data_IF_427621513909
#
_entry.id   IF_427621513909
#
_cell.length_a   1.000
_cell.length_b   1.000
_cell.length_c   1.000
_cell.angle_alpha   90.00
_cell.angle_beta   90.00
_cell.angle_gamma   90.00
#
_symmetry.space_group_name_H-M   'P 1'
#
loop_
_entity.id
_entity.type
_entity.pdbx_description
1 polymer ?
#
# COMPACT_ATOMS: atom_id res chain seq x y z
N UNK A 1 -11.03 24.64 3.41
CA UNK A 1 -10.21 23.47 2.52
C UNK A 1 -9.89 21.98 3.56
N UNK A 2 -10.14 20.95 3.16
CA UNK A 2 -9.88 19.67 4.29
C UNK A 2 -8.51 18.97 4.22
N UNK A 3 -7.69 18.79 4.74
CA UNK A 3 -6.22 18.28 4.93
C UNK A 3 -7.14 16.30 4.46
N UNK A 4 -6.98 15.94 3.58
CA UNK A 4 -7.40 14.74 3.36
C UNK A 4 -6.45 13.68 4.15
N UNK A 5 -5.42 14.14 3.86
CA UNK A 5 -4.37 13.04 4.39
C UNK A 5 -3.76 13.05 6.06
N UNK A 6 -4.13 14.17 6.44
CA UNK A 6 -4.76 14.21 8.11
C UNK A 6 -5.74 13.19 8.52
N UNK A 7 -6.97 13.62 8.07
CA UNK A 7 -8.04 12.58 7.98
C UNK A 7 -8.22 11.08 7.91
N UNK A 8 -7.35 10.92 6.80
CA UNK A 8 -7.05 9.99 6.44
C UNK A 8 -6.18 8.91 7.97
N UNK A 9 -5.02 9.60 8.17
CA UNK A 9 -4.09 9.38 9.11
C UNK A 9 -5.04 9.15 10.64
N UNK A 10 -5.92 9.83 11.15
CA UNK A 10 -6.71 9.32 12.20
C UNK A 10 -7.55 8.27 12.36
N UNK A 11 -8.31 7.88 10.72
CA UNK A 11 -8.67 6.95 10.41
C UNK A 11 -7.96 5.55 10.47
N UNK A 12 -6.79 5.91 10.15
CA UNK A 12 -5.76 4.68 10.37
C UNK A 12 -5.03 4.11 11.72
N UNK A 13 -5.34 5.47 11.89
CA UNK A 13 -4.80 5.73 13.93
C UNK A 13 -5.68 4.54 14.98
N UNK A 14 -7.14 5.38 14.50
CA UNK A 14 -8.37 4.74 15.16
C UNK A 14 -8.30 3.27 14.67
N UNK A 15 -8.10 2.72 13.94
CA UNK A 15 -8.19 1.25 13.30
C UNK A 15 -7.30 0.66 14.21
N UNK A 16 -6.09 1.31 13.60
CA UNK A 16 -4.91 0.38 13.87
C UNK A 16 -4.57 0.50 15.86
N UNK A 17 -5.67 0.97 16.51
CA UNK A 17 -5.26 1.48 18.23
C UNK A 17 -6.86 0.40 18.63
N UNK A 18 -7.67 0.09 17.44
CA UNK A 18 -9.00 -0.54 18.13
C UNK A 18 -8.76 -2.50 17.37
N UNK A 19 -8.09 -2.64 16.03
CA UNK A 19 -8.05 -3.67 15.78
C UNK A 19 -6.79 -4.39 16.20
N UNK A 20 -6.69 -5.57 16.94
CA UNK A 20 -5.87 -6.38 16.97
C UNK A 20 -4.90 -6.82 15.90
N UNK A 21 -5.35 -7.29 15.08
CA UNK A 21 -4.94 -7.69 13.69
C UNK A 21 -4.13 -7.02 13.12
N UNK A 22 -4.34 -5.34 13.33
CA UNK A 22 -3.00 -4.84 12.89
C UNK A 22 -2.61 -3.56 14.27
N UNK A 23 -2.57 -4.39 15.28
CA UNK A 23 -1.01 -3.95 16.21
C UNK A 23 0.00 -3.63 16.31
N UNK A 24 0.68 -4.01 15.08
CA UNK A 24 2.10 -4.42 14.30
C UNK A 24 2.28 -2.80 13.77
N UNK A 25 1.27 -2.75 13.36
CA UNK A 25 1.37 -1.54 12.40
C UNK A 25 1.98 -0.10 13.23
N UNK A 26 3.45 0.37 12.70
CA UNK A 26 3.54 1.99 13.25
C UNK A 26 3.33 3.02 12.29
N UNK A 27 1.48 3.66 12.81
CA UNK A 27 1.18 4.60 12.01
C UNK A 27 2.36 5.26 11.84
N UNK A 28 3.28 6.01 12.38
CA UNK A 28 4.22 7.03 12.11
C UNK A 28 5.09 7.19 11.23
N UNK A 29 5.44 5.75 10.59
CA UNK A 29 6.92 5.13 9.29
C UNK A 29 5.32 5.17 8.35
N UNK A 30 4.18 5.61 8.54
CA UNK A 30 3.34 5.42 7.26
C UNK A 30 3.28 6.63 6.82
N UNK A 31 3.33 6.84 5.03
CA UNK A 31 3.22 7.92 4.31
C UNK A 31 1.63 8.00 3.99
N UNK A 32 0.94 8.76 4.15
CA UNK A 32 -0.49 8.46 4.22
C UNK A 32 -0.78 9.85 3.15
N UNK A 33 -1.35 9.27 2.26
CA UNK A 33 -1.30 10.35 1.13
C UNK A 33 -2.66 10.34 -0.28
N UNK A 34 -3.26 10.58 -1.44
CA UNK A 34 -4.14 10.67 -2.23
C UNK A 34 -3.33 10.37 -3.40
N UNK A 35 -4.00 9.99 -4.57
CA UNK A 35 -3.51 10.45 -6.20
C UNK A 35 -4.91 10.55 -6.49
N UNK A 36 -5.03 11.31 -7.73
CA UNK A 36 -6.36 11.74 -8.73
C UNK A 36 -5.94 10.37 -9.68
N UNK A 37 -7.26 9.43 -9.51
CA UNK A 37 -7.56 8.97 -9.88
C UNK A 37 -7.65 9.06 -11.84
N UNK A 38 -7.04 8.07 -12.80
CA UNK A 38 -6.75 8.85 -14.39
C UNK A 38 -8.05 8.96 -15.09
N UNK A 39 -9.54 7.73 -14.69
CA UNK A 39 -10.50 7.56 -15.59
C UNK A 39 -11.18 8.00 -13.97
N UNK A 40 -12.54 8.70 -14.53
CA UNK A 40 -13.40 8.58 -13.88
C UNK A 40 -14.46 7.49 -14.07
N UNK A 41 -14.49 6.13 -13.79
CA UNK A 41 -15.32 5.12 -13.90
C UNK A 41 -15.25 4.08 -12.59
N UNK A 42 -16.22 3.58 -11.82
CA UNK A 42 -15.96 2.49 -11.12
C UNK A 42 -14.69 1.49 -11.21
N UNK A 43 -14.10 1.60 -12.32
CA UNK A 43 -13.03 0.31 -12.29
C UNK A 43 -11.66 1.04 -12.38
N UNK A 44 -10.78 0.10 -11.56
CA UNK A 44 -9.47 0.92 -11.19
C UNK A 44 -9.49 0.78 -9.61
N UNK A 45 -8.02 0.93 -9.57
CA UNK A 45 -7.78 1.10 -7.77
C UNK A 45 -8.72 2.13 -7.07
N UNK A 46 -8.88 1.92 -5.84
CA UNK A 46 -9.14 2.73 -4.86
C UNK A 46 -8.36 3.12 -4.22
N UNK A 47 -7.56 1.97 -3.89
CA UNK A 47 -6.28 2.84 -3.11
C UNK A 47 -5.02 1.89 -3.42
N UNK A 48 -3.74 2.34 -2.97
CA UNK A 48 -2.61 1.15 -2.90
C UNK A 48 -1.48 1.18 -1.73
N UNK A 49 -1.44 0.18 -1.36
CA UNK A 49 -0.31 0.40 -0.45
C UNK A 49 1.13 0.08 -1.39
N UNK A 50 2.31 0.41 -0.96
CA UNK A 50 3.25 0.75 -1.76
C UNK A 50 4.81 0.04 -0.82
N UNK A 51 5.31 -0.78 -0.15
CA UNK A 51 6.11 -1.06 0.65
C UNK A 51 7.82 -0.48 -0.16
N UNK A 52 8.44 0.30 0.73
CA UNK A 52 9.72 0.91 0.50
C UNK A 52 10.99 -0.03 0.55
N UNK A 53 10.85 -1.38 1.17
CA UNK A 53 12.03 -2.46 1.04
C UNK A 53 11.42 -3.41 -0.14
N UNK A 54 12.51 -4.84 -0.35
CA UNK A 54 12.37 -5.45 -0.78
C UNK A 54 12.14 -6.53 0.07
N UNK A 55 11.74 -8.07 -0.04
CA UNK A 55 11.31 -9.07 0.38
C UNK A 55 12.39 -9.23 1.62
N UNK A 56 11.88 -9.51 3.01
CA UNK A 56 12.58 -9.78 4.09
C UNK A 56 12.93 -8.50 4.63
N UNK A 57 11.83 -7.40 4.22
CA UNK A 57 12.65 -6.38 4.38
C UNK A 57 14.01 -5.56 4.27
N UNK A 58 14.94 -6.34 3.13
CA UNK A 58 15.59 -5.78 3.09
C UNK A 58 15.58 -4.60 1.51
N UNK A 59 16.75 -3.81 1.89
CA UNK A 59 16.97 -2.90 1.35
C UNK A 59 17.51 -2.61 -0.31
N UNK A 60 17.99 -3.64 -0.25
CA UNK A 60 18.39 -3.88 -1.61
C UNK A 60 18.07 -5.29 -2.20
N UNK A 61 18.05 -5.67 -3.92
CA UNK A 61 17.69 -6.76 -4.35
C UNK A 61 18.87 -6.72 -5.27
N UNK A 62 19.05 -8.26 -5.33
CA UNK A 62 19.90 -8.63 -7.16
C UNK A 62 18.31 -8.97 -7.83
N UNK A 63 18.66 -8.57 -8.81
CA UNK A 63 18.24 -8.99 -10.71
C UNK A 63 18.77 -9.35 -11.56
N UNK A 64 18.88 -10.43 -12.18
CA UNK A 64 20.20 -10.69 -13.36
C UNK A 64 21.66 -9.65 -13.15
N UNK A 65 22.00 -10.24 -12.06
CA UNK A 65 23.85 -9.62 -11.70
C UNK A 65 23.67 -8.39 -11.40
N UNK A 66 22.80 -7.59 -11.12
CA UNK A 66 22.60 -6.43 -10.98
C UNK A 66 22.01 -5.80 -9.55
N UNK A 67 22.54 -5.12 -8.46
CA UNK A 67 21.90 -4.96 -7.50
C UNK A 67 21.70 -3.69 -7.66
N UNK A 68 19.91 -3.83 -7.00
CA UNK A 68 19.26 -2.38 -6.94
C UNK A 68 18.96 -2.01 -5.74
N UNK A 69 18.84 -1.17 -4.65
CA UNK A 69 18.20 -0.74 -3.92
C UNK A 69 17.11 0.70 -3.74
N UNK A 70 16.40 0.60 -2.86
CA UNK A 70 15.05 1.88 -2.62
C UNK A 70 15.84 2.65 -1.87
N UNK A 71 15.43 3.74 -2.17
CA UNK A 71 16.17 5.18 -1.69
C UNK A 71 15.35 5.37 -0.70
N UNK A 72 16.02 5.72 0.51
CA UNK A 72 15.44 5.84 1.80
C UNK A 72 14.52 7.80 2.06
N UNK A 73 13.29 6.82 2.46
CA UNK A 73 12.36 8.33 2.24
C UNK A 73 12.48 8.29 3.97
N UNK A 74 12.63 9.79 4.04
CA UNK A 74 12.65 10.73 5.90
C UNK A 74 11.48 11.11 5.87
N UNK A 75 11.01 10.99 7.06
CA UNK A 75 10.04 12.35 6.88
C UNK A 75 10.09 12.26 8.67
N UNK A 76 10.46 13.50 8.89
CA UNK A 76 10.27 14.21 10.67
C UNK A 76 11.48 13.33 11.13
N UNK A 77 12.25 13.03 10.81
CA UNK A 77 13.54 12.19 11.20
C UNK A 77 13.38 10.81 11.43
N UNK A 78 12.06 10.29 10.49
CA UNK A 78 11.86 8.60 10.97
C UNK A 78 12.13 8.24 9.12
N UNK A 79 12.57 6.96 9.51
CA UNK A 79 12.49 6.43 8.10
C UNK A 79 10.91 6.06 7.53
N UNK A 80 10.58 6.58 6.61
CA UNK A 80 8.93 5.60 6.55
C UNK A 80 9.51 4.41 5.70
N UNK A 81 8.05 3.44 5.78
CA UNK A 81 8.56 2.07 5.14
C UNK A 81 7.28 1.47 4.22
N UNK A 82 6.02 2.45 4.69
CA UNK A 82 5.21 1.96 3.18
C UNK A 82 4.47 3.32 3.00
N UNK A 83 4.20 3.57 1.81
CA UNK A 83 3.20 4.70 1.34
C UNK A 83 2.20 4.47 0.81
N UNK A 84 0.71 4.70 1.86
CA UNK A 84 -0.69 4.06 1.47
C UNK A 84 -1.45 5.34 0.78
N UNK A 85 -2.12 5.15 -0.36
CA UNK A 85 -2.31 6.02 -1.15
C UNK A 85 -4.07 6.10 -1.74
N UNK A 86 -5.11 6.67 -1.22
CA UNK A 86 -6.23 6.58 -2.14
C UNK A 86 -6.75 7.28 -3.23
N UNK A 87 -7.00 6.39 -4.33
CA UNK A 87 -7.57 7.31 -5.57
C UNK A 87 -8.53 8.11 -5.35
N UNK A 88 -8.77 9.80 -5.56
CA UNK A 88 -9.73 10.30 -5.50
C UNK A 88 -10.58 10.69 -6.57
N UNK A 89 -11.56 11.37 -6.85
CA UNK A 89 -12.76 10.64 -6.01
C UNK A 89 -12.69 9.34 -6.03
N UNK A 90 -12.36 8.13 -6.77
CA UNK A 90 -13.06 7.14 -7.23
C UNK A 90 -13.25 6.59 -5.78
N UNK A 91 -12.60 6.49 -4.99
CA UNK A 91 -12.34 5.97 -3.20
C UNK A 91 -13.33 6.52 -2.63
N UNK A 92 -14.19 7.89 -2.41
CA UNK A 92 -15.60 8.32 -2.20
C UNK A 92 -16.41 7.84 -2.69
N UNK A 93 -16.51 7.51 -4.30
CA UNK A 93 -17.84 6.86 -4.56
C UNK A 93 -18.52 5.67 -3.91
N UNK A 94 -17.37 4.84 -3.48
CA UNK A 94 -17.71 3.85 -2.44
C UNK A 94 -19.00 3.69 -1.54
N UNK A 95 -19.67 2.51 -1.63
CA UNK A 95 -20.34 2.64 0.07
C UNK A 95 -19.09 2.47 1.38
N UNK A 96 -19.86 3.29 2.33
CA UNK A 96 -19.10 3.46 3.68
C UNK A 96 -18.34 2.34 4.15
N UNK A 97 -19.43 1.28 3.88
CA UNK A 97 -18.54 -0.54 4.01
C UNK A 97 -17.07 -0.79 3.57
N UNK A 98 -17.59 0.00 1.85
CA UNK A 98 -16.39 -0.91 0.76
C UNK A 98 -15.15 0.04 0.79
N UNK A 99 -15.46 1.44 1.43
CA UNK A 99 -14.65 2.43 1.50
C UNK A 99 -13.45 2.04 2.95
N UNK A 100 -14.09 1.30 3.91
CA UNK A 100 -13.54 0.32 5.00
C UNK A 100 -13.21 -0.80 4.59
N UNK A 101 -13.76 -1.18 4.20
CA UNK A 101 -12.81 -2.82 3.75
C UNK A 101 -11.35 -2.25 2.27
N UNK A 102 -11.89 -1.50 1.67
CA UNK A 102 -10.61 -1.39 1.19
C UNK A 102 -9.39 -0.70 2.13
N UNK A 103 -9.74 -0.26 2.97
CA UNK A 103 -8.98 0.51 4.16
C UNK A 103 -8.08 -0.19 4.65
N UNK A 104 -9.27 -1.31 5.29
CA UNK A 104 -8.06 -2.93 5.98
C UNK A 104 -7.36 -3.21 5.22
N UNK A 105 -8.14 -3.31 3.61
CA UNK A 105 -7.30 -4.48 2.40
C UNK A 105 -5.75 -3.58 2.38
N UNK A 106 -5.57 -2.31 2.08
CA UNK A 106 -4.19 -1.54 2.01
C UNK A 106 -3.59 -2.19 3.50
N UNK A 107 -4.19 -1.81 4.50
CA UNK A 107 -3.42 -2.50 5.66
C UNK A 107 -3.09 -3.53 6.00
N UNK A 108 -3.75 -4.47 5.37
CA UNK A 108 -3.44 -5.87 5.52
C UNK A 108 -2.25 -6.55 4.65
N UNK A 109 -2.12 -5.56 4.10
CA UNK A 109 -0.75 -5.68 3.08
C UNK A 109 0.53 -5.55 3.55
N UNK A 110 0.38 -5.05 4.73
CA UNK A 110 1.36 -4.30 5.46
C UNK A 110 2.39 -5.98 5.79
N UNK A 111 3.97 -5.82 6.02
CA UNK A 111 4.04 -7.00 6.52
C UNK A 111 3.66 -7.36 8.07
N UNK A 112 3.51 -8.44 8.66
CA UNK A 112 3.10 -8.56 10.06
C UNK A 112 4.37 -7.99 10.84
N UNK A 113 5.49 -8.19 10.37
CA UNK A 113 7.18 -8.16 10.64
C UNK A 113 6.97 -6.27 10.68
N UNK A 114 6.25 -5.62 10.06
CA UNK A 114 6.75 -4.17 9.97
C UNK A 114 7.34 -3.70 9.51
N UNK A 115 8.62 -4.29 8.26
CA UNK A 115 9.69 -4.45 8.11
C UNK A 115 10.11 -3.59 6.81
N UNK A 116 8.55 -2.83 6.04
CA UNK A 116 8.89 -2.23 4.86
C UNK A 116 8.79 -3.45 3.98
N UNK A 117 8.58 -4.30 4.23
CA UNK A 117 8.15 -5.52 2.91
C UNK A 117 6.59 -5.60 2.67
N UNK A 118 6.14 -6.16 1.70
CA UNK A 118 4.18 -6.67 1.51
C UNK A 118 4.04 -7.64 2.77
N UNK A 119 3.08 -7.98 3.07
CA UNK A 119 2.85 -9.31 3.79
C UNK A 119 2.99 -10.40 2.47
N UNK A 120 3.77 -11.62 2.63
CA UNK A 120 3.43 -12.63 1.58
C UNK A 120 2.58 -13.73 2.14
N UNK A 121 2.21 -14.07 1.25
CA UNK A 121 1.17 -15.87 1.80
C UNK A 121 1.88 -16.79 1.10
N UNK A 122 1.58 -18.07 1.49
CA UNK A 122 1.99 -19.11 0.73
C UNK A 122 1.66 -19.48 -0.35
N UNK A 123 1.73 -19.90 -1.36
CA UNK A 123 1.47 -20.29 -3.16
C UNK A 123 1.79 -19.34 -4.14
N UNK A 124 1.45 -19.53 -5.14
CA UNK A 124 1.80 -18.91 -6.72
C UNK A 124 1.35 -17.22 -6.35
N UNK A 125 0.37 -16.82 -5.17
CA UNK A 125 -0.41 -15.63 -5.46
C UNK A 125 0.06 -15.01 -3.83
N UNK A 126 1.50 -14.54 -3.93
CA UNK A 126 2.27 -14.28 -2.66
C UNK A 126 1.68 -12.83 -2.19
N UNK A 127 0.70 -11.88 -2.49
CA UNK A 127 0.17 -11.00 -2.14
C UNK A 127 -1.04 -11.11 -2.11
N UNK A 128 -1.65 -12.30 -2.48
CA UNK A 128 -3.06 -12.09 -1.85
C UNK A 128 -3.25 -13.84 -1.52
N UNK A 129 -3.90 -13.72 -0.84
CA UNK A 129 -4.12 -16.10 -0.10
C UNK A 129 -4.51 -16.42 -1.45
N UNK A 130 -4.28 -17.40 -1.37
CA UNK A 130 -4.59 -18.59 -2.86
C UNK A 130 -6.40 -18.39 -3.06
N UNK A 131 -7.09 -18.22 -1.98
CA UNK A 131 -8.57 -17.45 -2.45
C UNK A 131 -8.71 -16.18 -2.29
N UNK A 132 -8.62 -15.46 -2.91
CA UNK A 132 -8.88 -13.65 -3.54
C UNK A 132 -10.30 -13.60 -2.50
N UNK A 133 -10.99 -14.41 -2.92
CA UNK A 133 -12.73 -14.62 -2.23
C UNK A 133 -12.84 -14.52 -0.63
N UNK A 134 -12.03 -15.57 -0.07
CA UNK A 134 -11.47 -15.30 1.55
C UNK A 134 -10.97 -14.43 1.97
N UNK A 135 -9.92 -13.79 1.18
CA UNK A 135 -9.38 -12.81 1.23
C UNK A 135 -10.05 -11.55 2.00
N UNK A 136 -11.11 -10.74 0.64
CA UNK A 136 -12.06 -10.01 0.49
C UNK A 136 -13.12 -10.13 1.63
N UNK A 137 -13.47 -11.61 1.95
CA UNK A 137 -14.50 -11.87 3.16
C UNK A 137 -13.61 -11.59 4.50
N UNK A 138 -12.66 -11.92 4.72
CA UNK A 138 -11.74 -11.23 6.21
C UNK A 138 -11.85 -9.96 5.61
N UNK A 139 -11.51 -8.97 5.36
CA UNK A 139 -11.57 -7.85 4.99
C UNK A 139 -12.80 -6.73 5.10
N UNK A 140 -13.81 -7.88 4.69
CA UNK A 140 -15.32 -7.54 5.43
C UNK A 140 -15.80 -7.54 6.40
N UNK A 141 -15.69 -8.83 6.56
CA UNK A 141 -15.94 -8.79 8.25
C UNK A 141 -14.91 -8.24 9.14
N UNK A 142 -13.47 -7.84 9.05
CA UNK A 142 -13.13 -6.72 9.90
C UNK A 142 -13.84 -5.58 9.74
N UNK A 143 -14.11 -4.86 8.75
CA UNK A 143 -14.49 -3.69 8.18
C UNK A 143 -16.06 -3.82 9.37
N UNK A 144 -16.67 -4.55 9.25
CA UNK A 144 -18.22 -4.28 10.03
C UNK A 144 -18.05 -4.85 11.35
N UNK A 145 -16.95 -5.28 11.79
CA UNK A 145 -16.62 -5.47 13.20
C UNK A 145 -16.42 -3.97 13.61
N UNK A 146 -15.06 -3.34 13.10
CA UNK A 146 -15.00 -2.14 13.44
C UNK A 146 -16.32 -1.12 12.86
N UNK A 147 -17.10 -1.30 12.57
CA UNK A 147 -18.16 -0.53 12.27
C UNK A 147 -19.11 -0.78 13.31
N UNK A 148 -19.44 -1.71 13.83
CA UNK A 148 -20.47 -1.87 14.60
C UNK A 148 -19.94 -1.64 16.40
N UNK A 149 -18.61 -1.35 16.35
CA UNK A 149 -17.77 -0.69 17.77
C UNK A 149 -18.17 0.68 17.68
N UNK A 150 -17.91 1.29 18.81
CA UNK A 150 -17.67 2.92 19.27
C UNK A 150 -16.86 3.88 18.51
N UNK A 151 -17.22 4.60 17.15
CA UNK A 151 -16.43 5.24 16.31
C UNK A 151 -15.88 6.32 16.53
N UNK A 152 -15.51 7.32 15.96
CA UNK A 152 -15.47 8.93 16.71
C UNK A 152 -15.95 9.07 15.29
N UNK A 153 -17.40 10.14 15.69
CA UNK A 153 -18.04 10.27 14.63
C UNK A 153 -17.89 11.28 13.46
N UNK A 154 -16.65 12.02 13.80
CA UNK A 154 -15.68 12.70 12.56
C UNK A 154 -15.46 11.90 11.28
N UNK A 155 -14.83 11.14 11.90
CA UNK A 155 -14.50 9.63 10.58
C UNK A 155 -15.69 9.35 10.08
N UNK A 156 -16.72 8.90 10.50
CA UNK A 156 -18.06 8.66 9.90
C UNK A 156 -18.73 9.47 8.83
N UNK A 157 -18.39 10.87 9.62
CA UNK A 157 -18.77 11.74 8.75
C UNK A 157 -18.26 12.69 7.36
N UNK A 158 -16.61 12.25 7.54
CA UNK A 158 -16.10 12.39 6.46
C UNK A 158 -16.03 11.25 5.39
N UNK A 159 -16.12 10.08 6.10
CA UNK A 159 -16.18 9.12 4.97
C UNK A 159 -18.18 8.70 4.44
N UNK A 160 -18.64 9.28 4.78
CA UNK A 160 -20.48 8.83 4.42
C UNK A 160 -20.77 9.58 3.47
N UNK A 161 -20.27 11.10 3.06
CA UNK A 161 -20.57 11.57 1.85
C UNK A 161 -19.04 11.32 0.43
N UNK A 162 -19.99 11.31 -0.69
CA UNK A 162 -19.44 11.13 -2.07
C UNK A 162 -18.55 11.95 -2.03
N UNK A 163 -17.37 12.60 -2.92
CA UNK A 163 -16.48 13.06 -3.29
C UNK A 163 -17.29 14.48 -3.39
N UNK A 164 -17.61 14.58 -3.72
CA UNK A 164 -18.44 16.37 -4.91
C UNK A 164 -18.81 16.74 -3.44
N UNK A 165 -19.98 16.45 -2.81
CA UNK A 165 -19.96 16.66 -1.34
C UNK A 165 -19.05 16.91 -0.40
N UNK A 166 -17.75 16.23 0.06
CA UNK A 166 -17.04 16.71 0.67
C UNK A 166 -16.44 18.22 -0.01
N UNK A 167 -16.08 18.33 -1.18
CA UNK A 167 -16.03 19.42 -1.85
C UNK A 167 -16.69 20.64 -1.57
N UNK A 168 -17.86 20.57 -1.68
CA UNK A 168 -18.46 21.43 -1.11
C UNK A 168 -18.70 21.76 -0.07
N UNK A 169 -18.78 21.19 0.91
CA UNK A 169 -18.46 21.25 2.95
C UNK A 169 -17.38 21.62 3.09
N UNK A 170 -16.44 21.50 2.51
CA UNK A 170 -15.35 22.02 3.05
C UNK A 170 -14.83 22.83 2.49
N UNK A 171 -15.16 23.35 1.45
CA UNK A 171 -14.61 24.15 0.32
C UNK A 171 -13.26 24.12 -0.27
N UNK A 172 -13.39 22.63 -0.97
CA UNK A 172 -12.24 21.96 -1.22
C UNK A 172 -11.38 21.07 -0.81
N UNK A 173 -10.75 20.57 -1.19
CA UNK A 173 -9.74 19.02 -0.77
C UNK A 173 -8.13 19.33 -1.21
N UNK A 174 -7.61 19.71 -0.11
CA UNK A 174 -6.22 19.40 0.00
C UNK A 174 -5.77 17.84 -0.43
N UNK A 175 -5.31 17.75 -1.31
CA UNK A 175 -4.58 16.50 -1.89
C UNK A 175 -2.69 16.28 -1.33
N UNK A 176 -2.18 15.90 -0.68
CA UNK A 176 -1.14 15.38 -0.34
C UNK A 176 -0.72 14.25 -1.39
N UNK A 177 0.07 14.37 -1.93
CA UNK A 177 1.20 12.98 -2.93
C UNK A 177 2.10 12.61 -2.89
N UNK A 178 2.13 11.31 -2.32
CA UNK A 178 3.62 10.76 -2.22
C UNK A 178 3.91 10.34 -3.93
N UNK A 179 5.06 9.86 -4.03
CA UNK A 179 5.66 9.54 -5.13
C UNK A 179 6.25 8.20 -4.64
N UNK A 180 6.18 6.98 -5.13
CA UNK A 180 6.83 5.76 -4.86
C UNK A 180 8.67 5.81 -5.67
N UNK A 181 9.59 5.86 -4.62
CA UNK A 181 11.02 5.97 -5.30
C UNK A 181 10.82 5.31 -6.24
N UNK A 182 12.11 4.78 -7.42
CA UNK A 182 12.41 3.92 -7.71
C UNK A 182 13.91 3.19 -7.99
N UNK A 183 13.40 1.83 -7.43
CA UNK A 183 15.16 1.77 -7.32
C UNK A 183 16.03 1.90 -8.12
N UNK A 184 16.91 1.71 -7.50
CA UNK A 184 18.19 2.77 -7.82
C UNK A 184 19.30 1.31 -8.36
N UNK A 185 20.44 1.11 -9.37
CA UNK A 185 21.18 0.72 -9.40
C UNK A 185 22.50 0.89 -9.02
N UNK A 186 22.98 0.48 -7.81
CA UNK A 186 24.46 0.32 -7.10
C UNK A 186 25.29 -0.70 -7.69
N UNK A 187 24.85 -1.98 -7.98
CA UNK A 187 25.83 -2.61 -8.34
C UNK A 187 25.90 -3.34 -9.15
N UNK A 188 26.89 -3.83 -9.67
CA UNK A 188 26.83 -4.73 -11.04
C UNK A 188 28.16 -5.94 -10.66
N UNK A 189 27.24 -7.22 -11.04
CA UNK A 189 28.47 -8.22 -10.74
C UNK A 189 29.01 -8.39 -12.31
N UNK A 190 29.76 -8.09 -12.05
CA UNK A 190 31.20 -8.95 -13.49
C UNK A 190 31.14 -10.30 -13.74
N UNK A 191 30.67 -11.19 -14.33
CA UNK A 191 30.61 -12.41 -14.57
C UNK A 191 32.39 -12.27 -14.63
N UNK A 192 32.90 -13.31 -14.11
CA UNK A 192 34.05 -13.44 -15.56
C UNK A 192 33.83 -14.31 -16.46
N UNK A 193 34.80 -13.79 -17.37
CA UNK A 193 34.65 -13.84 -19.11
C UNK A 193 35.13 -15.56 -19.30
N UNK A 194 35.08 -16.54 -18.36
CA UNK A 194 35.15 -18.11 -18.52
C UNK A 194 34.00 -18.58 -18.43
N UNK A 195 32.36 -18.04 -17.73
CA UNK A 195 31.29 -18.24 -18.27
C UNK A 195 30.78 -17.91 -19.12
N UNK A 196 31.12 -17.70 -20.35
CA UNK A 196 30.46 -17.04 -21.47
C UNK A 196 30.93 -18.43 -22.97
N UNK A 197 32.28 -18.78 -22.61
CA UNK A 197 32.53 -20.07 -23.73
C UNK A 197 31.51 -21.22 -23.68
N UNK A 198 30.46 -21.58 -22.98
CA UNK A 198 30.26 -22.73 -22.41
C UNK A 198 28.43 -22.53 -23.24
N UNK A 199 27.86 -21.54 -23.32
CA UNK A 199 26.99 -22.00 -23.84
C UNK A 199 26.62 -21.60 -25.57
N UNK A 200 27.83 -21.61 -26.18
CA UNK A 200 28.32 -21.24 -27.65
C UNK A 200 28.13 -23.02 -28.44
N UNK A 201 28.22 -24.03 -27.76
CA UNK A 201 28.91 -25.30 -28.04
C UNK A 201 27.50 -26.34 -28.56
N UNK A 202 26.33 -25.81 -27.84
CA UNK A 202 25.09 -26.51 -27.80
C UNK A 202 23.72 -26.56 -28.54
N UNK A 203 24.32 -26.10 -30.38
CA UNK A 203 23.40 -25.78 -31.62
C UNK A 203 24.39 -26.21 -32.35
N UNK A 204 24.82 -27.42 -32.64
CA UNK A 204 25.26 -28.14 -34.21
C UNK A 204 24.86 -29.59 -33.80
N UNK A 205 24.19 -29.91 -34.26
CA UNK A 205 23.73 -31.45 -35.07
C UNK A 205 22.48 -32.10 -34.65
N UNK A 206 21.26 -31.85 -34.84
CA UNK A 206 20.26 -32.57 -35.63
C UNK A 206 19.16 -32.35 -36.37
#
# INVERSE_FOLDING_TARGET
MLDYAKIMRRLIEDIVARCTVFAHVDTTRLLIGCVRARTAGPTGLYARTVPLRFEGGSPTTERGGRTYRVPRVVQDGKEMLYIVSFCLPRFHELSLEDKLTTVFHELYHVSPLFNGDIRRFEGSNYVHSASQRKYDELMRVLAQEYLAGRHCSQVEDFLKPPYSELCEKYGGIMMTVYRSPKPELVATVQMPATAREGRRKGKKNK
#
